data_IF_364561956873
#
_entry.id   IF_364561956873
#
_cell.length_a   1.000
_cell.length_b   1.000
_cell.length_c   1.000
_cell.angle_alpha   90.00
_cell.angle_beta   90.00
_cell.angle_gamma   90.00
#
_symmetry.space_group_name_H-M   'P 1'
#
loop_
_entity.id
_entity.type
_entity.pdbx_description
1 polymer ?
#
# COMPACT_ATOMS: atom_id res chain seq x y z
N UNK A 1 17.85 10.99 2.45
CA UNK A 1 16.18 10.62 2.15
C UNK A 1 16.55 10.61 0.26
N UNK A 2 16.03 12.23 -0.43
CA UNK A 2 16.33 12.07 -1.28
C UNK A 2 16.86 10.92 -2.81
N UNK A 3 18.21 10.82 -2.21
CA UNK A 3 18.95 9.41 -2.85
C UNK A 3 18.61 7.88 -3.01
N UNK A 4 17.73 7.71 -1.45
CA UNK A 4 17.45 6.64 -1.26
C UNK A 4 16.36 6.65 -2.36
N UNK A 5 15.16 7.18 -1.91
CA UNK A 5 13.68 7.47 -3.08
C UNK A 5 14.47 7.34 -4.11
N UNK A 6 15.08 8.11 -4.91
CA UNK A 6 15.57 8.48 -6.52
C UNK A 6 16.23 6.94 -6.79
N UNK A 7 16.60 5.89 -5.72
CA UNK A 7 17.50 4.77 -5.95
C UNK A 7 16.30 3.80 -6.03
N UNK A 8 15.54 3.73 -5.21
CA UNK A 8 14.30 2.46 -5.28
C UNK A 8 13.31 3.16 -6.39
N UNK A 9 13.09 4.64 -6.66
CA UNK A 9 12.40 4.51 -8.22
C UNK A 9 12.78 4.05 -9.35
N UNK A 10 14.42 4.18 -9.22
CA UNK A 10 14.96 3.86 -10.64
C UNK A 10 15.19 2.17 -10.73
N UNK A 11 14.82 1.62 -9.71
CA UNK A 11 14.88 0.14 -9.48
C UNK A 11 13.75 -0.22 -9.73
N UNK A 12 12.20 0.55 -9.46
CA UNK A 12 11.01 -0.14 -9.69
C UNK A 12 10.55 0.37 -10.77
N UNK A 13 11.25 1.74 -11.63
CA UNK A 13 10.69 2.03 -12.60
C UNK A 13 11.53 1.19 -14.39
N UNK A 14 12.36 0.61 -14.48
CA UNK A 14 13.39 0.57 -15.46
C UNK A 14 13.32 -0.81 -15.86
N UNK A 15 13.41 -2.02 -14.63
CA UNK A 15 12.96 -3.32 -14.62
C UNK A 15 12.42 -3.86 -12.84
N UNK A 16 11.20 -4.38 -12.99
CA UNK A 16 10.35 -5.02 -11.50
C UNK A 16 10.76 -5.41 -11.05
N UNK A 17 11.77 -4.94 -10.38
CA UNK A 17 12.92 -5.95 -9.19
C UNK A 17 12.37 -5.37 -8.01
N UNK A 18 11.37 -6.77 -7.41
CA UNK A 18 11.36 -6.32 -5.73
C UNK A 18 12.75 -6.14 -5.17
N UNK A 19 12.05 -5.01 -3.37
CA UNK A 19 13.50 -4.74 -3.11
C UNK A 19 13.53 -5.08 -1.29
N UNK A 20 14.64 -5.51 -0.50
CA UNK A 20 14.43 -5.30 0.49
C UNK A 20 14.99 -3.95 1.25
N UNK A 21 13.73 -3.14 2.40
CA UNK A 21 14.28 -2.05 3.21
C UNK A 21 15.18 -2.53 4.11
N UNK A 22 16.25 -2.74 4.27
CA UNK A 22 16.66 -3.31 5.80
C UNK A 22 17.87 -2.32 6.58
N UNK A 23 17.11 -0.89 6.34
CA UNK A 23 17.98 0.14 7.04
C UNK A 23 17.45 -0.04 8.88
N UNK A 24 18.53 0.45 10.04
CA UNK A 24 18.38 0.69 11.19
C UNK A 24 16.74 0.54 11.76
N UNK A 25 16.46 0.87 12.59
CA UNK A 25 15.06 1.18 13.43
C UNK A 25 15.08 2.57 13.52
N UNK A 26 13.95 3.60 12.96
CA UNK A 26 13.94 4.90 13.32
C UNK A 26 14.53 5.70 12.51
N UNK A 27 15.25 5.36 11.23
CA UNK A 27 15.46 5.79 9.98
C UNK A 27 14.62 6.37 8.97
N UNK A 28 13.18 6.31 9.39
CA UNK A 28 11.87 6.88 9.09
C UNK A 28 12.10 5.87 7.54
N UNK A 29 11.59 4.43 7.85
CA UNK A 29 11.36 3.95 6.63
C UNK A 29 9.71 3.57 6.09
N UNK A 30 8.93 3.80 6.88
CA UNK A 30 7.86 4.11 6.59
C UNK A 30 7.57 5.23 6.08
N UNK A 31 8.13 6.46 5.89
CA UNK A 31 7.99 7.04 5.68
C UNK A 31 8.93 7.35 4.23
N UNK A 32 9.89 6.43 3.91
CA UNK A 32 10.73 6.43 2.79
C UNK A 32 9.20 5.49 2.27
N UNK A 33 8.59 4.92 2.40
CA UNK A 33 7.77 4.00 1.60
C UNK A 33 6.55 4.81 1.32
N UNK A 34 5.93 5.62 2.49
CA UNK A 34 4.77 6.38 1.91
C UNK A 34 5.51 7.39 0.35
N UNK A 35 6.57 8.17 0.57
CA UNK A 35 7.10 9.02 -0.11
C UNK A 35 6.90 8.28 -2.33
N UNK A 36 7.74 7.16 -1.84
CA UNK A 36 7.83 6.15 -2.78
C UNK A 36 6.17 6.04 -3.67
N UNK A 37 5.32 5.52 -2.45
CA UNK A 37 4.20 5.15 -3.08
C UNK A 37 3.27 6.57 -3.71
N UNK A 38 3.77 7.62 -3.15
CA UNK A 38 3.51 9.15 -3.63
C UNK A 38 3.63 9.40 -5.44
N UNK A 39 5.11 9.56 -5.50
CA UNK A 39 5.91 8.99 -6.28
C UNK A 39 5.48 8.78 -7.86
N UNK A 40 5.71 7.29 -7.49
CA UNK A 40 5.24 6.05 -8.22
C UNK A 40 3.45 6.29 -8.44
N UNK A 41 2.08 7.40 -7.94
CA UNK A 41 1.41 7.70 -8.62
C UNK A 41 1.18 8.55 -8.79
N UNK A 42 2.23 9.55 -9.10
CA UNK A 42 1.88 11.13 -10.07
C UNK A 42 2.68 10.63 -11.05
N UNK A 43 3.62 9.29 -11.75
CA UNK A 43 3.73 8.77 -12.44
C UNK A 43 2.69 7.84 -13.14
N UNK A 44 1.78 7.64 -12.79
CA UNK A 44 0.83 6.73 -13.18
C UNK A 44 -0.47 7.95 -13.78
N UNK A 45 -0.52 9.13 -13.24
CA UNK A 45 -1.21 10.10 -13.89
C UNK A 45 -1.09 10.62 -14.74
N UNK A 46 0.15 10.49 -15.29
CA UNK A 46 0.11 10.38 -16.89
C UNK A 46 0.07 9.75 -17.88
N UNK A 47 -0.25 8.37 -17.13
CA UNK A 47 -0.52 7.41 -18.09
C UNK A 47 -1.37 6.27 -17.61
N UNK A 48 -3.00 7.12 -17.68
CA UNK A 48 -4.07 6.30 -17.26
C UNK A 48 -5.05 5.14 -16.72
N UNK A 49 -4.27 4.31 -17.93
CA UNK A 49 -4.70 2.82 -17.94
C UNK A 49 -4.32 1.62 -16.98
N UNK A 50 -3.46 2.09 -15.56
CA UNK A 50 -2.93 1.61 -15.29
C UNK A 50 -3.46 2.14 -13.28
N UNK A 51 -4.28 2.39 -13.03
CA UNK A 51 -4.29 3.26 -11.72
C UNK A 51 -4.70 1.99 -10.66
N UNK A 52 -3.94 0.99 -10.35
CA UNK A 52 -4.21 -0.41 -9.46
C UNK A 52 -3.71 0.42 -7.94
N UNK A 53 -4.39 0.32 -6.91
CA UNK A 53 -4.53 0.14 -5.32
C UNK A 53 -3.00 0.00 -5.17
N UNK A 54 -2.38 0.46 -4.31
CA UNK A 54 -0.76 0.26 -3.85
C UNK A 54 -1.55 -0.80 -2.10
N UNK A 55 -1.13 -2.09 -1.85
CA UNK A 55 -1.46 -2.79 -1.27
C UNK A 55 -0.69 -2.72 -0.14
N UNK A 56 -0.42 -2.28 1.75
CA UNK A 56 0.60 -2.68 2.65
C UNK A 56 -0.80 -3.21 3.35
N UNK A 57 0.69 -4.11 3.74
CA UNK A 57 0.33 -5.69 4.72
C UNK A 57 1.56 -5.33 5.94
N UNK A 58 0.55 -5.51 6.86
CA UNK A 58 1.10 -5.43 8.43
C UNK A 58 0.56 -6.10 9.34
N UNK A 59 1.11 -6.11 10.28
CA UNK A 59 0.42 -6.52 11.97
C UNK A 59 -0.83 -5.73 12.24
N UNK A 60 -1.96 -6.54 12.67
CA UNK A 60 -2.99 -5.36 13.06
C UNK A 60 -2.37 -4.14 14.29
N UNK A 61 -1.53 -4.36 15.16
CA UNK A 61 -1.56 -2.94 15.73
C UNK A 61 -1.10 -2.08 14.89
N UNK A 62 0.13 -1.89 13.86
CA UNK A 62 0.48 -0.94 13.02
C UNK A 62 -0.67 -0.37 12.40
N UNK A 63 -1.72 -1.17 12.18
CA UNK A 63 -2.37 -0.61 10.83
C UNK A 63 -3.16 0.88 11.04
N UNK A 64 -3.37 1.02 12.43
CA UNK A 64 -3.91 2.84 12.77
C UNK A 64 -2.28 3.49 12.71
N UNK A 65 -1.73 3.17 12.60
CA UNK A 65 -0.10 3.77 12.34
C UNK A 65 0.24 4.26 11.47
N UNK A 66 -0.16 3.29 10.69
CA UNK A 66 0.46 4.04 8.81
C UNK A 66 -0.93 4.60 8.42
N UNK A 67 -2.16 4.45 8.75
CA UNK A 67 -3.30 5.55 8.11
C UNK A 67 -2.76 6.57 9.32
N UNK A 68 -1.90 7.01 10.18
CA UNK A 68 -1.54 8.01 10.62
C UNK A 68 -0.48 8.77 10.23
N UNK A 69 -0.09 7.76 9.97
CA UNK A 69 1.93 8.30 9.23
C UNK A 69 1.29 9.04 7.58
N UNK A 70 0.28 8.40 6.81
CA UNK A 70 -0.53 8.58 5.45
C UNK A 70 -0.65 9.61 5.48
N UNK A 71 -1.76 10.14 6.74
CA UNK A 71 -2.36 11.21 6.66
C UNK A 71 -1.67 12.14 6.98
N UNK A 72 -0.35 12.17 7.60
CA UNK A 72 0.44 13.06 8.45
C UNK A 72 1.24 13.84 7.42
N UNK A 73 1.80 12.98 6.52
CA UNK A 73 2.95 13.21 5.32
C UNK A 73 2.79 13.04 4.09
N UNK A 74 1.49 12.58 4.00
CA UNK A 74 1.22 12.69 2.40
C UNK A 74 -0.03 14.62 2.57
N UNK A 75 0.34 14.87 1.05
CA UNK A 75 -0.58 16.13 1.38
C UNK A 75 -2.24 16.25 1.00
N UNK A 76 -2.63 17.32 1.76
CA UNK A 76 -4.32 16.86 1.76
C UNK A 76 -5.27 16.92 0.43
N UNK A 77 -5.52 15.44 0.04
CA UNK A 77 -6.11 15.07 -1.07
C UNK A 77 -5.36 14.12 -2.01
N UNK A 78 -3.77 14.13 -1.40
CA UNK A 78 -2.89 13.39 -2.46
C UNK A 78 -2.78 12.00 -1.95
N UNK A 79 -2.92 11.59 -1.24
CA UNK A 79 -2.95 9.82 -0.49
C UNK A 79 -4.15 9.69 0.30
N UNK A 80 -5.38 8.75 -0.03
CA UNK A 80 -6.05 8.07 0.51
C UNK A 80 -5.91 6.50 0.91
N UNK A 81 -5.89 6.56 2.06
CA UNK A 81 -5.47 5.30 2.75
C UNK A 81 -6.89 4.67 3.41
N UNK A 82 -7.93 3.36 3.14
CA UNK A 82 -8.57 2.67 3.40
C UNK A 82 -8.07 1.81 4.34
N UNK A 83 -8.83 1.06 5.30
CA UNK A 83 -8.46 -0.25 6.25
C UNK A 83 -9.30 -1.06 5.48
N UNK A 84 -8.80 -2.23 5.29
CA UNK A 84 -9.67 -3.28 4.94
C UNK A 84 -9.62 -4.34 5.93
N UNK A 85 -10.81 -5.35 6.47
CA UNK A 85 -10.77 -6.27 7.58
C UNK A 85 -10.97 -7.08 7.12
N UNK A 86 -11.13 -7.83 5.82
CA UNK A 86 -11.87 -8.92 5.09
C UNK A 86 -13.55 -8.78 4.94
N UNK A 87 -14.42 -9.51 4.39
CA UNK A 87 -15.19 -9.86 3.82
C UNK A 87 -16.50 -9.90 4.60
N UNK A 88 -16.58 -9.10 5.73
CA UNK A 88 -17.65 -8.96 6.72
C UNK A 88 -18.44 -7.98 5.94
N UNK A 89 -19.74 -7.56 6.44
CA UNK A 89 -20.92 -7.00 5.82
C UNK A 89 -20.40 -5.57 6.21
N UNK A 90 -19.55 -5.07 6.58
CA UNK A 90 -19.18 -3.47 6.71
C UNK A 90 -18.12 -3.55 5.58
N UNK A 91 -17.46 -4.55 4.83
CA UNK A 91 -16.50 -4.27 4.30
C UNK A 91 -16.01 -3.41 2.53
N UNK A 92 -15.43 -3.25 2.07
CA UNK A 92 -15.04 -2.11 0.99
C UNK A 92 -15.49 -3.57 -0.02
N UNK A 93 -16.23 -2.92 -1.15
CA UNK A 93 -17.14 -3.47 -2.10
C UNK A 93 -15.48 -3.42 -2.94
N UNK A 94 -15.49 -4.96 -3.75
CA UNK A 94 -14.59 -4.60 -4.90
C UNK A 94 -14.31 -3.13 -6.06
N UNK A 95 -15.22 -2.82 -6.10
CA UNK A 95 -15.54 -1.51 -6.42
C UNK A 95 -15.09 -0.37 -6.16
N UNK A 96 -15.08 -0.06 -4.28
CA UNK A 96 -14.42 0.44 -3.66
C UNK A 96 -13.35 0.21 -3.61
N UNK A 97 -12.87 -0.91 -3.38
CA UNK A 97 -11.31 -1.48 -3.75
C UNK A 97 -10.11 -0.65 -4.74
N UNK A 98 -11.34 -1.18 -6.15
CA UNK A 98 -10.40 -0.61 -7.23
C UNK A 98 -10.23 1.01 -7.18
N UNK A 99 -11.19 1.65 -6.39
CA UNK A 99 -11.37 3.12 -6.57
C UNK A 99 -10.32 4.05 -5.33
N UNK A 100 -9.67 3.24 -4.77
CA UNK A 100 -8.56 3.15 -3.07
C UNK A 100 -7.26 3.36 -3.90
N UNK A 101 -6.67 4.31 -3.75
CA UNK A 101 -5.11 4.80 -3.82
C UNK A 101 -4.11 3.91 -2.88
N UNK A 102 -4.82 4.02 -1.93
CA UNK A 102 -4.08 2.89 -0.45
C UNK A 102 -5.00 2.03 0.37
N UNK A 103 -4.62 0.61 0.28
CA UNK A 103 -5.27 -0.31 1.42
C UNK A 103 -4.58 -1.11 2.20
N UNK A 104 -5.01 -0.71 3.26
CA UNK A 104 -4.08 -1.15 4.86
C UNK A 104 -4.69 -2.64 5.36
N UNK A 105 -4.15 -3.50 4.73
CA UNK A 105 -4.65 -4.77 5.44
C UNK A 105 -3.72 -5.67 6.82
N UNK A 106 -4.15 -6.47 7.02
CA UNK A 106 -3.57 -7.44 7.64
C UNK A 106 -3.41 -8.81 7.19
N UNK A 107 -2.48 -9.68 7.73
CA UNK A 107 -1.64 -10.85 7.27
C UNK A 107 -3.27 -11.48 7.88
N UNK A 108 -3.27 -11.66 8.84
CA UNK A 108 -4.79 -12.96 9.28
C UNK A 108 -5.61 -12.37 8.53
N UNK A 109 -6.30 -11.40 7.65
CA UNK A 109 -7.09 -10.88 7.09
C UNK A 109 -6.99 -11.86 5.89
N UNK A 110 -5.64 -11.31 5.28
CA UNK A 110 -5.19 -11.96 3.90
C UNK A 110 -5.42 -13.51 4.13
N UNK A 111 -4.73 -13.92 4.95
CA UNK A 111 -4.68 -15.58 5.40
C UNK A 111 -6.00 -15.91 5.47
N UNK A 112 -7.24 -15.40 5.98
CA UNK A 112 -8.32 -15.59 6.13
C UNK A 112 -9.13 -15.96 4.54
N UNK A 113 -8.64 -15.04 4.30
CA UNK A 113 -9.86 -14.41 2.69
C UNK A 113 -9.28 -15.45 1.48
N UNK A 114 -7.58 -16.10 1.67
CA UNK A 114 -7.28 -17.02 0.71
C UNK A 114 -7.47 -18.11 1.04
N UNK A 115 -8.09 -18.45 2.24
CA UNK A 115 -8.96 -20.08 2.87
C UNK A 115 -10.02 -20.46 2.02
N UNK A 116 -10.76 -18.99 2.08
CA UNK A 116 -12.33 -19.14 1.56
C UNK A 116 -12.44 -19.23 0.46
N UNK A 117 -11.45 -18.22 -0.45
CA UNK A 117 -11.56 -18.74 -1.73
C UNK A 117 -10.89 -20.09 -2.59
N UNK A 118 -10.09 -20.58 -1.75
CA UNK A 118 -10.16 -22.40 -2.18
C UNK A 118 -11.01 -22.90 -1.38
N UNK A 119 -11.88 -22.72 -0.48
CA UNK A 119 -13.22 -23.48 -0.40
C UNK A 119 -14.56 -23.74 -1.32
N UNK A 120 -14.41 -22.97 -2.04
CA UNK A 120 -15.37 -22.83 -3.35
C UNK A 120 -14.96 -23.61 -4.78
N UNK A 121 -13.91 -24.18 -4.62
CA UNK A 121 -13.37 -24.56 -5.68
C UNK A 121 -13.53 -26.15 -5.21
N UNK A 122 -13.71 -26.86 -4.36
CA UNK A 122 -13.92 -28.07 -3.74
C UNK A 122 -15.09 -28.75 -3.82
#
# INVERSE_FOLDING_TARGET
MKKVVSSLKFLLTNTPLGGLLIDDMGLGKTIQAIVLIGTSKEQLMTNPQCSIPTIIICPPFLITHWKSEISKHAQAGALQAKIYHGPTHHSLSKAKILQCEIIITSYNTITKEFKQTNTCIS
#
